data_IF_690566945366
#
_entry.id   IF_690566945366
#
_cell.length_a   1.000
_cell.length_b   1.000
_cell.length_c   1.000
_cell.angle_alpha   90.00
_cell.angle_beta   90.00
_cell.angle_gamma   90.00
#
_symmetry.space_group_name_H-M   'P 1'
#
loop_
_entity.id
_entity.type
_entity.pdbx_description
1 polymer ?
#
# COMPACT_ATOMS: atom_id res chain seq x y z
N UNK A 1 3.74 1.69 1.47
CA UNK A 1 4.83 1.20 0.71
C UNK A 1 5.82 1.64 -0.60
N UNK A 2 5.37 3.22 -0.87
CA UNK A 2 5.71 4.01 -1.74
C UNK A 2 7.14 4.50 -1.00
N UNK A 3 7.35 4.59 -0.04
CA UNK A 3 8.00 5.60 0.89
C UNK A 3 8.42 4.91 2.37
N UNK A 4 9.76 4.44 2.03
CA UNK A 4 10.70 3.99 2.63
C UNK A 4 11.33 2.75 3.65
N UNK A 5 12.21 1.92 3.18
CA UNK A 5 12.93 0.99 3.66
C UNK A 5 14.07 1.47 4.33
N UNK A 6 14.58 2.42 3.88
CA UNK A 6 16.11 2.82 4.54
C UNK A 6 16.81 4.66 4.19
N UNK A 7 16.33 4.98 3.31
CA UNK A 7 16.19 6.23 2.57
C UNK A 7 15.11 6.98 1.63
N UNK A 8 14.18 7.50 2.73
CA UNK A 8 12.64 7.83 1.61
C UNK A 8 11.84 6.92 0.82
N UNK A 9 12.56 5.42 0.45
CA UNK A 9 11.58 4.69 -0.42
C UNK A 9 12.41 4.65 -2.28
N UNK A 10 12.18 3.55 -2.08
CA UNK A 10 12.72 3.25 -3.74
C UNK A 10 11.75 4.26 -4.57
N UNK A 11 10.38 4.68 -4.59
CA UNK A 11 9.74 5.74 -5.65
C UNK A 11 10.20 7.12 -5.86
N UNK A 12 10.68 6.88 -4.13
CA UNK A 12 11.15 8.78 -3.84
C UNK A 12 12.59 8.70 -4.46
N UNK A 13 13.65 7.95 -4.08
CA UNK A 13 14.74 7.59 -4.92
C UNK A 13 14.55 7.57 -6.43
N UNK A 14 14.21 6.95 -6.59
CA UNK A 14 13.95 6.99 -8.65
C UNK A 14 12.78 7.81 -8.76
N UNK A 15 12.46 8.47 -8.46
CA UNK A 15 11.37 9.07 -8.80
C UNK A 15 10.31 8.23 -9.77
N UNK A 16 9.49 7.23 -9.31
CA UNK A 16 9.23 6.21 -9.77
C UNK A 16 7.32 6.89 -10.38
N UNK A 17 6.50 7.55 -11.10
CA UNK A 17 5.70 7.88 -11.40
C UNK A 17 4.68 7.22 -10.86
N UNK A 18 4.04 7.40 -9.74
CA UNK A 18 3.13 6.45 -8.67
C UNK A 18 1.65 6.91 -8.84
N UNK A 19 0.77 6.65 -8.54
CA UNK A 19 -0.58 7.06 -8.61
C UNK A 19 -1.54 6.33 -6.97
N UNK A 20 -1.54 7.23 -6.08
CA UNK A 20 -2.01 6.16 -5.16
C UNK A 20 -3.16 6.68 -4.70
N UNK A 21 -3.72 5.50 -4.75
CA UNK A 21 -5.49 5.61 -4.47
C UNK A 21 -6.00 5.50 -3.32
N UNK A 22 -6.24 6.52 -2.24
CA UNK A 22 -6.63 6.25 -0.83
C UNK A 22 -8.40 5.86 -1.13
N UNK A 23 -8.87 4.71 -0.85
CA UNK A 23 -10.12 4.43 -1.30
C UNK A 23 -11.44 4.98 0.05
N UNK A 24 -10.45 5.34 1.60
CA UNK A 24 -10.71 5.09 2.96
C UNK A 24 -10.80 6.42 3.03
N UNK A 25 -9.41 6.91 3.18
CA UNK A 25 -8.62 8.22 3.73
C UNK A 25 -8.65 9.24 2.68
N UNK A 26 -9.12 10.55 3.56
CA UNK A 26 -8.95 12.02 2.38
C UNK A 26 -7.56 11.92 1.83
N UNK A 27 -7.08 12.54 0.32
CA UNK A 27 -6.08 12.28 0.10
C UNK A 27 -5.10 13.68 1.02
N UNK A 28 -5.77 14.61 1.64
CA UNK A 28 -5.21 15.56 2.19
C UNK A 28 -4.36 14.64 3.69
N UNK A 29 -5.30 13.59 3.96
CA UNK A 29 -4.61 12.91 5.24
C UNK A 29 -4.01 12.16 4.59
N UNK A 30 -3.62 11.94 3.65
CA UNK A 30 -2.12 10.98 3.05
C UNK A 30 -1.38 11.47 2.33
N UNK A 31 -1.47 12.63 2.37
CA UNK A 31 -0.57 14.22 2.30
C UNK A 31 0.60 13.94 3.07
N UNK A 32 -0.48 14.29 4.19
CA UNK A 32 0.71 14.50 5.60
C UNK A 32 1.16 13.55 6.25
N UNK A 33 0.59 12.26 5.85
CA UNK A 33 1.02 10.52 6.09
C UNK A 33 2.67 11.08 5.53
N UNK A 34 2.46 10.97 4.63
CA UNK A 34 3.57 11.51 3.61
C UNK A 34 4.71 12.26 3.98
N UNK A 35 3.92 13.55 4.40
CA UNK A 35 4.74 14.65 4.63
C UNK A 35 5.86 14.25 6.16
N UNK A 36 5.01 13.09 6.83
CA UNK A 36 5.29 12.69 7.85
C UNK A 36 6.70 11.99 7.41
N UNK A 37 6.77 10.91 6.66
CA UNK A 37 7.63 9.86 6.49
C UNK A 37 8.70 10.67 5.55
N UNK A 38 8.65 11.25 4.83
CA UNK A 38 9.72 12.56 4.27
C UNK A 38 10.56 13.22 4.94
N UNK A 39 10.12 13.88 5.61
CA UNK A 39 10.22 14.84 6.79
C UNK A 39 11.48 14.15 7.98
N UNK A 40 10.77 12.88 8.57
CA UNK A 40 10.91 12.65 9.69
C UNK A 40 10.12 12.85 10.71
N UNK A 41 9.40 14.17 10.78
CA UNK A 41 8.53 14.76 12.08
C UNK A 41 7.50 14.06 12.52
N UNK A 42 7.14 14.63 13.35
CA UNK A 42 5.58 14.20 14.15
C UNK A 42 4.75 15.08 13.65
N UNK A 43 3.21 14.41 13.51
CA UNK A 43 2.27 14.77 13.70
C UNK A 43 2.03 16.79 13.74
N UNK A 44 2.39 16.44 15.32
CA UNK A 44 2.72 17.82 15.99
C UNK A 44 3.55 18.65 15.24
N UNK A 45 4.76 18.41 15.21
CA UNK A 45 5.41 19.11 14.61
C UNK A 45 4.98 19.76 12.96
N UNK A 46 4.56 19.11 12.06
CA UNK A 46 3.90 19.71 10.49
C UNK A 46 3.33 20.41 10.72
N UNK A 47 1.75 20.15 12.01
CA UNK A 47 0.83 20.95 12.47
C UNK A 47 1.25 22.15 12.68
N UNK A 48 2.58 22.61 13.33
CA UNK A 48 2.87 23.87 13.89
C UNK A 48 3.39 24.31 12.70
N UNK A 49 4.31 23.81 11.95
CA UNK A 49 4.63 24.98 10.65
C UNK A 49 4.79 24.17 9.38
N UNK A 50 3.23 23.91 8.96
CA UNK A 50 2.73 22.91 7.52
C UNK A 50 3.20 23.48 6.63
N UNK A 51 3.16 24.52 6.14
CA UNK A 51 3.88 25.25 4.95
C UNK A 51 5.39 25.59 4.53
N UNK A 52 6.31 25.58 5.43
CA UNK A 52 7.95 25.51 5.55
C UNK A 52 8.12 24.04 5.42
N UNK A 53 7.33 23.32 6.07
CA UNK A 53 7.85 21.60 6.12
C UNK A 53 7.50 21.37 4.67
N UNK A 54 6.61 21.87 4.00
CA UNK A 54 6.11 21.33 2.60
C UNK A 54 6.98 21.93 1.52
N UNK A 55 7.08 23.43 1.92
CA UNK A 55 8.12 23.96 0.69
C UNK A 55 9.71 23.41 0.86
N UNK A 56 9.96 22.42 1.98
CA UNK A 56 11.18 21.95 2.20
C UNK A 56 11.30 20.78 1.46
N UNK A 57 10.27 19.94 1.77
CA UNK A 57 10.06 18.10 1.43
C UNK A 57 9.12 18.36 0.33
N UNK A 58 8.46 19.00 -0.59
CA UNK A 58 7.37 18.50 -1.53
C UNK A 58 8.01 18.07 -2.64
N UNK A 59 9.63 18.67 -2.68
CA UNK A 59 10.04 17.87 -4.00
C UNK A 59 10.42 16.13 -4.33
N UNK A 60 10.34 15.55 -3.04
CA UNK A 60 10.36 14.29 -2.98
C UNK A 60 9.06 13.67 -3.18
N UNK A 61 8.27 14.43 -3.13
CA UNK A 61 6.73 13.48 -3.30
C UNK A 61 5.96 14.48 -4.80
N UNK A 62 6.98 15.22 -5.65
CA UNK A 62 6.89 15.48 -6.88
C UNK A 62 6.24 14.33 -8.18
N UNK A 63 6.51 13.41 -7.84
CA UNK A 63 5.81 12.21 -8.76
C UNK A 63 5.07 11.34 -8.16
N UNK A 64 4.39 11.55 -6.87
CA UNK A 64 3.57 10.96 -6.83
C UNK A 64 1.97 11.72 -6.49
N UNK A 65 0.99 11.43 -7.36
CA UNK A 65 0.21 12.07 -7.29
C UNK A 65 -0.73 10.71 -6.38
N UNK A 66 -1.40 11.40 -5.54
CA UNK A 66 -2.72 11.04 -4.14
C UNK A 66 -3.72 11.39 -4.62
N UNK A 67 -4.85 10.33 -4.89
CA UNK A 67 -6.38 10.61 -5.16
C UNK A 67 -6.99 10.02 -3.78
N UNK A 68 -8.17 10.22 -3.70
CA UNK A 68 -9.83 9.75 -3.45
C UNK A 68 -10.42 10.03 -4.58
N UNK A 69 -10.76 8.61 -4.89
CA UNK A 69 -11.84 8.69 -5.71
C UNK A 69 -12.98 7.38 -5.40
N UNK A 70 -14.26 7.58 -6.21
CA UNK A 70 -14.86 6.67 -5.89
C UNK A 70 -14.22 5.09 -6.27
N UNK A 71 -14.57 3.77 -5.45
CA UNK A 71 -14.08 3.04 -5.14
C UNK A 71 -14.64 1.58 -6.02
N UNK A 72 -14.33 2.20 -7.37
CA UNK A 72 -14.69 1.10 -8.58
C UNK A 72 -13.55 0.96 -10.09
N UNK A 73 -13.84 0.05 -10.05
CA UNK A 73 -12.94 -0.50 -11.18
C UNK A 73 -12.52 0.33 -12.32
N UNK A 74 -13.92 0.85 -12.91
CA UNK A 74 -14.01 2.09 -13.87
C UNK A 74 -13.26 3.47 -13.88
N UNK A 75 -13.01 3.64 -12.19
CA UNK A 75 -12.80 4.82 -11.80
C UNK A 75 -11.16 4.73 -11.75
N UNK A 76 -10.35 3.49 -11.38
CA UNK A 76 -9.45 3.11 -11.54
C UNK A 76 -8.66 3.45 -12.71
N UNK A 77 -9.01 2.61 -13.60
CA UNK A 77 -8.81 2.35 -14.93
C UNK A 77 -8.90 3.53 -15.98
N UNK A 78 -9.58 4.45 -15.38
CA UNK A 78 -9.76 5.58 -16.06
C UNK A 78 -8.16 6.73 -15.46
N UNK A 79 -8.48 6.84 -14.24
CA UNK A 79 -7.15 7.76 -14.16
C UNK A 79 -5.69 6.79 -13.65
N UNK A 80 -5.77 5.38 -14.30
CA UNK A 80 -4.29 4.98 -14.88
C UNK A 80 -4.46 5.01 -16.34
N UNK A 81 -5.54 5.15 -16.85
CA UNK A 81 -5.22 5.86 -18.57
C UNK A 81 -4.91 7.41 -18.44
N UNK A 82 -5.41 8.60 -17.79
CA UNK A 82 -5.49 9.91 -17.64
C UNK A 82 -3.51 10.07 -17.26
N UNK A 83 -2.90 9.59 -16.39
CA UNK A 83 -1.58 10.00 -15.74
C UNK A 83 -0.89 8.96 -16.12
N UNK A 84 -1.29 7.76 -16.47
CA UNK A 84 -0.01 6.96 -17.02
C UNK A 84 0.81 6.17 -16.10
N UNK A 85 0.63 6.19 -15.10
CA UNK A 85 1.68 5.79 -13.79
C UNK A 85 2.22 4.69 -14.24
N UNK A 86 3.69 4.28 -13.95
CA UNK A 86 4.50 3.30 -13.40
C UNK A 86 4.36 2.15 -12.88
N UNK A 87 3.69 3.15 -10.93
CA UNK A 87 3.20 1.87 -9.98
C UNK A 87 1.53 2.68 -9.63
N UNK A 88 0.93 1.66 -9.73
CA UNK A 88 -0.29 1.88 -8.90
C UNK A 88 -1.01 1.41 -7.56
N UNK A 89 -1.16 2.04 -6.36
CA UNK A 89 -1.20 1.70 -4.73
C UNK A 89 -2.87 2.04 -4.51
N UNK A 90 -3.75 0.50 -4.58
CA UNK A 90 -4.79 1.00 -4.48
C UNK A 90 -5.12 0.28 -2.63
N UNK A 91 -5.24 1.38 -1.69
CA UNK A 91 -5.65 1.07 -0.44
C UNK A 91 -6.83 1.52 -0.02
N UNK A 92 -7.90 0.46 -0.28
CA UNK A 92 -7.76 -1.07 0.22
C UNK A 92 -9.22 -1.74 -0.47
N UNK A 93 -8.27 -2.58 -1.58
CA UNK A 93 -9.13 -3.23 -2.18
C UNK A 93 -10.45 -4.14 -1.80
N UNK A 94 -10.46 -4.04 -0.68
CA UNK A 94 -12.12 -4.32 -0.38
C UNK A 94 -13.52 -3.56 -0.24
N UNK A 95 -13.11 -2.12 -0.39
CA UNK A 95 -13.65 -1.52 -0.65
C UNK A 95 -14.21 -1.32 -2.29
N UNK A 96 -13.86 -1.52 -3.23
CA UNK A 96 -14.22 -1.79 -4.29
C UNK A 96 -15.54 -2.59 -4.65
N UNK A 97 -16.18 -1.73 -5.25
CA UNK A 97 -17.29 -2.44 -5.60
C UNK A 97 -17.21 -3.03 -7.13
N UNK A 98 -18.66 -4.00 -6.39
CA UNK A 98 -18.20 -5.39 -7.47
C UNK A 98 -19.90 -5.03 -8.05
N UNK A 99 -19.91 -5.72 -9.50
CA UNK A 99 -21.55 -6.24 -10.44
C UNK A 99 -22.37 -6.85 -9.24
N UNK A 100 -23.45 -6.73 -9.22
CA UNK A 100 -24.17 -7.48 -8.48
C UNK A 100 -24.47 -9.11 -8.92
N UNK A 101 -24.34 -9.06 -9.99
CA UNK A 101 -23.99 -10.83 -10.29
C UNK A 101 -22.88 -11.05 -9.80
N UNK A 102 -21.55 -10.55 -8.91
CA UNK A 102 -20.51 -10.94 -8.11
C UNK A 102 -20.98 -11.00 -6.82
N UNK A 103 -21.20 -12.18 -6.85
CA UNK A 103 -21.30 -12.22 -5.13
C UNK A 103 -20.81 -13.50 -4.49
N UNK A 104 -20.63 -12.73 -3.09
CA UNK A 104 -19.80 -13.74 -1.99
C UNK A 104 -18.59 -12.78 -1.55
N UNK A 105 -17.77 -12.53 -0.71
CA UNK A 105 -16.66 -11.96 -0.28
C UNK A 105 -15.41 -12.56 -0.95
N UNK A 106 -15.37 -14.04 -0.98
CA UNK A 106 -14.35 -14.75 -1.85
C UNK A 106 -14.44 -14.19 -3.41
N UNK A 107 -15.81 -14.50 -4.09
CA UNK A 107 -15.44 -14.11 -5.45
C UNK A 107 -15.87 -12.67 -5.99
N UNK A 108 -16.06 -11.76 -5.18
CA UNK A 108 -16.12 -9.94 -5.32
C UNK A 108 -14.42 -9.96 -5.37
N UNK A 109 -13.33 -10.44 -4.25
CA UNK A 109 -12.11 -10.39 -4.24
C UNK A 109 -11.00 -10.85 -4.87
N UNK A 110 -11.82 -12.00 -5.82
CA UNK A 110 -11.10 -12.33 -6.82
C UNK A 110 -11.71 -12.01 -8.24
N UNK A 111 -12.69 -11.22 -8.57
CA UNK A 111 -13.05 -10.79 -9.85
C UNK A 111 -12.12 -9.14 -9.08
N UNK A 112 -12.01 -8.29 -8.65
CA UNK A 112 -11.20 -7.12 -8.37
C UNK A 112 -9.50 -7.58 -8.22
N UNK A 113 -9.15 -8.70 -7.60
CA UNK A 113 -7.51 -8.86 -7.98
C UNK A 113 -7.53 -9.10 -9.50
N UNK A 114 -7.81 -9.90 -9.92
CA UNK A 114 -8.02 -10.45 -11.14
C UNK A 114 -8.37 -9.63 -12.31
N UNK A 115 -8.88 -8.58 -11.92
CA UNK A 115 -8.92 -7.22 -12.99
C UNK A 115 -7.94 -6.32 -12.85
N UNK A 116 -7.33 -6.26 -11.55
CA UNK A 116 -6.05 -5.44 -11.42
C UNK A 116 -4.61 -6.06 -11.49
N UNK A 117 -4.50 -7.02 -11.63
CA UNK A 117 -3.85 -8.10 -12.51
C UNK A 117 -3.87 -7.80 -14.49
N UNK A 118 -4.88 -8.22 -14.36
CA UNK A 118 -4.91 -7.89 -16.10
C UNK A 118 -4.68 -6.68 -16.05
N UNK A 119 -4.99 -5.07 -15.55
CA UNK A 119 -4.92 -3.90 -15.67
C UNK A 119 -3.12 -3.66 -15.39
N UNK A 120 -2.28 -4.32 -15.07
CA UNK A 120 -1.36 -4.11 -14.91
C UNK A 120 -0.55 -4.51 -15.48
N UNK A 121 -0.88 -5.88 -16.73
CA UNK A 121 -0.44 -6.68 -17.46
C UNK A 121 -0.78 -5.79 -18.38
N UNK A 122 -1.65 -5.42 -19.26
CA UNK A 122 -2.04 -4.54 -20.13
C UNK A 122 -1.62 -3.14 -20.09
N UNK A 123 -1.34 -2.36 -19.17
CA UNK A 123 -0.72 -1.14 -19.14
C UNK A 123 0.90 -1.18 -19.09
N UNK A 124 1.64 -2.41 -18.88
CA UNK A 124 3.20 -2.23 -18.67
C UNK A 124 3.20 -1.81 -17.31
N UNK A 125 2.68 -1.65 -15.99
CA UNK A 125 2.86 -0.84 -15.05
C UNK A 125 2.64 -2.40 -14.00
N UNK A 126 3.08 -1.84 -12.43
CA UNK A 126 3.08 -2.51 -10.65
C UNK A 126 1.75 -1.60 -10.31
N UNK A 127 0.76 -2.73 -10.03
CA UNK A 127 0.18 -2.80 -9.20
C UNK A 127 0.27 -3.22 -7.78
N UNK A 128 -0.11 -2.31 -6.48
CA UNK A 128 -0.04 -2.99 -4.98
C UNK A 128 -1.08 -2.86 -4.72
N UNK A 129 -2.08 -3.98 -4.37
CA UNK A 129 -3.12 -4.20 -3.99
C UNK A 129 -2.78 -4.39 -2.32
N UNK A 130 -3.85 -3.08 -1.70
CA UNK A 130 -3.72 -3.33 0.00
C UNK A 130 -4.93 -3.71 0.26
N UNK A 131 -4.94 -4.97 1.17
CA UNK A 131 -6.07 -6.06 1.97
C UNK A 131 -5.76 -6.18 3.15
N UNK A 132 -6.83 -6.11 4.01
CA UNK A 132 -6.92 -6.60 5.50
C UNK A 132 -6.95 -7.73 5.82
N UNK A 133 -5.89 -8.20 6.51
CA UNK A 133 -6.02 -9.44 7.22
C UNK A 133 -7.35 -9.62 7.94
N UNK A 134 -8.22 -11.13 7.30
CA UNK A 134 -9.11 -11.33 8.25
C UNK A 134 -8.88 -11.58 10.20
N UNK A 135 -10.16 -11.38 10.90
CA UNK A 135 -10.12 -10.58 11.98
C UNK A 135 -9.62 -12.25 12.91
N UNK A 136 -9.74 -13.38 12.39
CA UNK A 136 -9.26 -14.85 12.56
C UNK A 136 -8.12 -14.64 13.03
N UNK A 137 -7.57 -14.69 11.38
CA UNK A 137 -5.99 -14.17 11.42
C UNK A 137 -4.98 -13.18 12.43
N UNK A 138 -5.87 -11.89 12.93
CA UNK A 138 -5.26 -10.97 13.47
C UNK A 138 -5.33 -11.40 15.02
N UNK A 139 -6.13 -12.37 15.91
CA UNK A 139 -5.95 -12.57 16.91
C UNK A 139 -4.62 -13.75 16.88
N UNK A 140 -4.69 -14.40 16.40
CA UNK A 140 -3.37 -15.45 16.11
C UNK A 140 -2.01 -15.25 15.96
N UNK A 141 -2.04 -14.10 15.52
CA UNK A 141 -0.39 -12.95 15.03
C UNK A 141 -0.05 -14.37 14.06
N UNK A 142 -0.45 -15.11 13.65
CA UNK A 142 0.43 -15.85 12.37
C UNK A 142 -0.05 -15.07 11.04
N UNK A 143 0.66 -15.15 10.12
CA UNK A 143 0.18 -14.50 8.66
C UNK A 143 1.16 -15.68 8.16
N UNK A 144 0.41 -16.22 7.29
CA UNK A 144 0.49 -16.98 6.28
C UNK A 144 -0.48 -16.81 4.86
N UNK A 145 -0.30 -17.02 3.50
CA UNK A 145 -1.34 -17.21 2.39
C UNK A 145 -2.59 -16.95 2.59
N UNK A 146 -3.08 -17.74 4.04
CA UNK A 146 -4.28 -17.92 4.22
C UNK A 146 -5.36 -16.82 5.25
N UNK A 147 -4.25 -15.77 5.51
CA UNK A 147 -4.38 -14.87 6.28
C UNK A 147 -5.04 -13.56 5.87
N UNK A 148 -5.27 -13.10 4.74
CA UNK A 148 -6.52 -12.56 3.97
C UNK A 148 -7.82 -12.29 3.96
N UNK A 149 -8.63 -12.29 3.52
CA UNK A 149 -9.66 -11.83 3.28
C UNK A 149 -9.62 -12.19 1.31
N UNK A 150 -10.52 -13.09 1.13
CA UNK A 150 -10.08 -14.14 -0.15
C UNK A 150 -8.81 -14.38 -0.36
N UNK A 151 -8.30 -14.57 0.59
CA UNK A 151 -6.49 -14.87 0.56
C UNK A 151 -6.33 -16.10 -1.14
N UNK A 152 -6.80 -16.92 -0.99
CA UNK A 152 -6.55 -18.06 -2.66
C UNK A 152 -6.78 -16.86 -3.80
N UNK A 153 -7.39 -16.22 -3.53
CA UNK A 153 -7.84 -15.20 -4.80
C UNK A 153 -6.87 -14.29 -5.13
N UNK A 154 -6.33 -13.59 -3.67
CA UNK A 154 -5.34 -12.41 -3.72
C UNK A 154 -4.11 -13.52 -4.11
N UNK A 155 -3.83 -14.67 -4.07
CA UNK A 155 -2.68 -14.91 -4.02
C UNK A 155 -2.11 -15.57 -5.44
N UNK A 156 -3.69 -15.97 -6.03
CA UNK A 156 -3.45 -16.59 -7.59
C UNK A 156 -3.25 -15.54 -8.18
N UNK A 157 -3.74 -14.27 -7.60
CA UNK A 157 -3.74 -12.67 -9.01
C UNK A 157 -2.26 -11.92 -8.80
N UNK A 158 -1.29 -12.54 -8.02
CA UNK A 158 -0.55 -12.14 -7.66
C UNK A 158 0.90 -13.03 -7.49
N UNK A 159 1.90 -11.87 -8.04
CA UNK A 159 3.46 -12.45 -8.23
C UNK A 159 3.66 -12.28 -7.08
N UNK A 160 3.82 -11.04 -5.89
CA UNK A 160 4.55 -11.13 -5.10
C UNK A 160 3.01 -10.81 -3.83
N UNK A 161 3.62 -11.76 -2.43
CA UNK A 161 2.53 -11.44 -1.24
C UNK A 161 3.07 -11.16 -0.44
N UNK A 162 3.18 -9.93 0.30
CA UNK A 162 4.10 -9.59 1.43
C UNK A 162 2.80 -9.35 3.00
N UNK A 163 3.54 -9.64 3.69
CA UNK A 163 2.11 -9.76 4.86
C UNK A 163 3.19 -8.66 5.97
N UNK A 164 2.18 -8.10 6.63
CA UNK A 164 2.93 -6.74 7.69
C UNK A 164 1.99 -7.23 8.82
N UNK A 165 3.27 -8.08 10.22
CA UNK A 165 2.21 -8.24 11.07
C UNK A 165 2.85 -7.17 12.30
N UNK A 166 2.11 -7.24 13.27
CA UNK A 166 2.53 -6.66 14.52
C UNK A 166 1.27 -6.37 15.59
N UNK A 167 1.48 -6.41 16.48
CA UNK A 167 -0.04 -6.13 17.69
C UNK A 167 0.18 -4.16 17.35
N UNK A 168 -1.03 -3.80 17.63
CA UNK A 168 -1.70 -2.34 17.30
C UNK A 168 -0.85 -1.54 18.31
N UNK A 169 -0.69 -1.63 19.26
CA UNK A 169 0.18 -0.77 20.64
C UNK A 169 1.48 -1.27 20.75
N UNK A 170 2.44 -2.25 19.80
CA UNK A 170 3.70 -2.26 19.75
C UNK A 170 4.06 -1.51 18.52
N UNK A 171 5.72 -1.05 19.14
CA UNK A 171 6.82 -0.19 18.01
C UNK A 171 6.98 -1.75 16.85
N UNK A 172 7.17 -2.97 17.89
CA UNK A 172 7.72 -3.89 17.02
C UNK A 172 6.74 -4.41 15.33
N UNK A 173 6.97 -4.44 14.67
CA UNK A 173 6.31 -5.25 13.55
C UNK A 173 7.48 -6.09 12.63
N UNK A 174 6.84 -6.97 12.18
CA UNK A 174 7.15 -8.01 11.15
C UNK A 174 7.04 -8.20 9.43
N UNK A 175 7.64 -7.50 8.42
CA UNK A 175 7.34 -7.77 7.18
C UNK A 175 8.01 -9.38 7.11
N UNK A 176 6.91 -10.15 6.16
CA UNK A 176 7.48 -11.28 5.31
C UNK A 176 6.91 -11.32 4.42
N UNK A 177 7.51 -11.64 3.44
CA UNK A 177 7.25 -12.74 2.01
C UNK A 177 6.64 -13.82 1.71
N UNK A 178 5.24 -13.79 1.43
CA UNK A 178 4.79 -14.60 2.00
C UNK A 178 4.64 -15.98 0.53
N UNK A 179 5.24 -14.96 -0.60
CA UNK A 179 4.79 -15.37 -1.93
C UNK A 179 5.63 -14.30 -2.77
N UNK A 180 6.57 -15.02 -3.46
CA UNK A 180 7.28 -14.47 -4.55
C UNK A 180 7.90 -15.52 -5.66
N UNK A 181 7.22 -15.08 -6.50
CA UNK A 181 7.34 -15.61 -7.89
C UNK A 181 8.59 -15.83 -8.79
N UNK A 182 9.60 -14.64 -8.03
CA UNK A 182 10.78 -14.46 -8.67
C UNK A 182 11.81 -14.65 -8.15
N UNK A 183 11.98 -15.41 -6.65
CA UNK A 183 12.80 -15.09 -5.72
C UNK A 183 12.12 -15.64 -4.25
N UNK A 184 13.13 -15.37 -3.39
CA UNK A 184 13.22 -16.32 -2.25
C UNK A 184 12.32 -15.29 -0.82
N UNK A 185 12.11 -16.53 -0.36
CA UNK A 185 10.69 -15.95 1.01
C UNK A 185 11.78 -15.42 1.69
N UNK A 186 11.96 -14.54 2.30
CA UNK A 186 12.77 -13.79 3.62
C UNK A 186 11.20 -13.05 4.49
N UNK A 187 11.81 -12.91 5.97
CA UNK A 187 11.56 -12.43 7.07
C UNK A 187 12.24 -10.90 7.51
N UNK A 188 11.64 -10.12 7.77
CA UNK A 188 12.38 -8.87 8.18
C UNK A 188 11.79 -7.97 9.84
N UNK A 189 11.97 -8.10 10.53
CA UNK A 189 11.69 -7.37 11.54
C UNK A 189 12.02 -5.92 11.83
N UNK A 190 10.81 -5.13 11.70
CA UNK A 190 10.99 -3.25 11.75
C UNK A 190 10.36 -2.69 12.95
N UNK A 191 10.76 -1.45 13.02
CA UNK A 191 10.62 -1.02 14.30
C UNK A 191 9.38 0.45 13.99
N UNK A 192 8.39 0.44 14.12
CA UNK A 192 7.53 1.56 13.69
C UNK A 192 7.94 2.71 14.39
N UNK A 193 8.00 4.18 13.69
CA UNK A 193 8.28 5.28 14.49
C UNK A 193 7.47 6.16 14.65
N UNK A 194 7.34 7.00 15.43
CA UNK A 194 6.01 8.33 15.50
C UNK A 194 5.90 8.94 13.98
N UNK A 195 7.08 8.96 13.36
CA UNK A 195 6.85 9.71 11.82
C UNK A 195 6.24 8.53 10.74
N UNK A 196 5.63 7.87 11.10
CA UNK A 196 5.30 6.72 10.14
C UNK A 196 6.19 5.60 9.37
N UNK A 197 7.22 6.14 9.91
CA UNK A 197 8.75 5.01 8.73
C UNK A 197 8.49 3.78 9.85
N UNK A 198 8.55 2.49 8.65
CA UNK A 198 9.21 1.50 9.38
C UNK A 198 10.97 1.56 9.35
N UNK A 199 11.19 1.19 10.13
CA UNK A 199 12.76 0.66 9.83
C UNK A 199 13.37 -0.60 10.42
N UNK A 200 14.00 -1.10 9.46
CA UNK A 200 14.56 -2.54 10.18
C UNK A 200 15.40 -2.23 10.83
N UNK A 201 15.23 -3.62 11.66
CA UNK A 201 16.02 -3.86 12.91
C UNK A 201 17.42 -4.65 12.53
N UNK A 202 18.95 -3.83 12.87
CA UNK A 202 19.66 -4.65 12.80
C UNK A 202 19.64 -5.81 13.44
N UNK A 203 19.85 -6.89 13.08
CA UNK A 203 20.52 -8.30 13.56
C UNK A 203 18.84 -8.73 14.81
N UNK A 204 18.37 -9.72 14.09
CA UNK A 204 17.50 -10.73 14.88
C UNK A 204 18.17 -11.70 13.69
#
# INVERSE_FOLDING_TARGET
LGVDFQNDGISVDNQIPTLYLSLELSAWYMHRRNMQIVSGLTKEEINDNPTEVYKKHKHKLNHMVIQTIPPTLEQIKAKVKELRPALVVVDYIDLIETPPSVRGEYEQIKYISHSLSSMAVNNDLIIIQVSQVSREYSRNQVLDLYAGKGSGAIENASRKVIGLNGQANSSKKTLEILKNTDGELFKANLEWQPSFRLRRTPND
#
